data_IF_311497925608
#
_entry.id   IF_311497925608
#
_cell.length_a   1.000
_cell.length_b   1.000
_cell.length_c   1.000
_cell.angle_alpha   90.00
_cell.angle_beta   90.00
_cell.angle_gamma   90.00
#
_symmetry.space_group_name_H-M   'P 1'
#
loop_
_entity.id
_entity.type
_entity.pdbx_description
1 polymer ?
#
# COMPACT_ATOMS: atom_id res chain seq x y z
N UNK A 1 1.15 23.69 23.48
CA UNK A 1 0.92 23.49 24.81
C UNK A 1 2.13 23.68 26.00
N UNK A 2 3.09 24.11 25.56
CA UNK A 2 4.26 24.31 26.52
C UNK A 2 3.42 25.88 26.91
N UNK A 3 3.69 26.94 26.22
CA UNK A 3 3.10 28.01 26.88
C UNK A 3 1.51 27.94 27.98
N UNK A 4 0.66 26.98 27.74
CA UNK A 4 -0.33 26.66 28.46
C UNK A 4 0.52 26.25 30.09
N UNK A 5 1.18 25.57 29.56
CA UNK A 5 1.50 24.91 31.13
C UNK A 5 2.48 25.78 31.89
N UNK A 6 3.40 26.46 31.04
CA UNK A 6 4.09 27.74 31.69
C UNK A 6 3.43 28.64 32.13
N UNK A 7 2.09 29.06 31.78
CA UNK A 7 1.45 30.20 32.79
C UNK A 7 0.86 29.13 34.08
N UNK A 8 1.00 28.47 34.11
CA UNK A 8 0.39 27.83 35.38
C UNK A 8 1.26 28.66 36.55
N UNK A 9 3.08 28.76 36.46
CA UNK A 9 4.08 28.99 37.43
C UNK A 9 4.37 30.15 37.23
N UNK A 10 3.80 31.45 36.37
CA UNK A 10 4.16 32.87 36.52
C UNK A 10 3.37 33.06 37.62
N UNK A 11 2.54 32.86 38.12
CA UNK A 11 1.83 33.45 39.69
C UNK A 11 2.75 33.02 40.55
N UNK A 12 3.69 31.98 40.42
CA UNK A 12 4.46 31.78 41.59
C UNK A 12 5.63 31.71 41.53
N UNK A 13 6.62 32.77 40.97
CA UNK A 13 7.67 33.73 40.48
C UNK A 13 8.81 32.74 40.44
N UNK A 14 8.51 31.66 39.49
CA UNK A 14 9.13 30.21 39.35
C UNK A 14 10.03 30.90 38.35
N UNK A 15 11.27 30.86 38.10
CA UNK A 15 12.28 30.67 36.84
C UNK A 15 12.02 29.78 35.99
N UNK A 16 11.09 29.56 34.77
CA UNK A 16 11.05 28.87 34.03
C UNK A 16 12.49 29.03 32.98
N UNK A 17 12.86 27.83 32.99
CA UNK A 17 14.23 27.58 32.16
C UNK A 17 13.93 26.25 31.13
N UNK A 18 13.95 26.23 29.96
CA UNK A 18 14.19 24.97 28.89
C UNK A 18 15.48 24.39 28.69
N UNK A 19 15.38 23.37 28.41
CA UNK A 19 17.01 22.40 28.25
C UNK A 19 17.08 22.15 27.05
N UNK A 20 17.49 22.31 25.79
CA UNK A 20 17.38 21.65 24.62
C UNK A 20 18.94 20.43 24.42
N UNK A 21 18.41 18.89 24.50
CA UNK A 21 19.77 18.01 24.07
C UNK A 21 19.36 17.30 22.69
N UNK A 22 20.03 18.37 22.04
CA UNK A 22 19.62 17.48 20.36
C UNK A 22 21.25 17.89 19.96
N UNK A 23 21.50 16.76 18.61
CA UNK A 23 22.54 16.41 17.93
C UNK A 23 23.57 15.84 18.55
N UNK A 24 25.02 15.67 18.43
CA UNK A 24 26.35 14.75 19.16
C UNK A 24 26.23 15.34 20.56
N UNK A 25 25.73 13.88 21.31
CA UNK A 25 26.36 14.37 22.27
C UNK A 25 27.75 14.68 23.06
N UNK A 26 27.99 14.90 24.23
CA UNK A 26 29.00 15.12 25.06
C UNK A 26 29.96 14.23 25.05
N UNK A 27 31.02 14.10 25.01
CA UNK A 27 31.76 12.48 25.25
C UNK A 27 32.35 12.19 26.83
N UNK A 28 31.50 12.88 27.83
CA UNK A 28 30.91 12.22 29.01
C UNK A 28 29.95 11.70 28.98
N UNK A 29 28.76 12.58 28.23
CA UNK A 29 27.49 11.48 27.78
C UNK A 29 27.52 10.31 27.11
N UNK A 30 28.25 10.19 25.93
CA UNK A 30 28.99 8.68 25.84
C UNK A 30 29.62 7.63 26.68
N UNK A 31 30.56 8.22 26.93
CA UNK A 31 31.12 7.55 28.26
C UNK A 31 29.97 6.75 29.37
N UNK A 32 28.98 7.45 29.71
CA UNK A 32 28.25 6.76 30.56
C UNK A 32 27.26 6.13 30.03
N UNK A 33 26.75 6.19 28.60
CA UNK A 33 25.76 5.16 27.90
C UNK A 33 26.79 3.93 27.80
N UNK A 34 27.96 3.83 26.95
CA UNK A 34 28.90 3.20 26.96
C UNK A 34 28.51 2.34 28.51
N UNK A 35 29.18 2.56 29.66
CA UNK A 35 29.15 2.06 31.04
C UNK A 35 27.70 1.18 31.19
N UNK A 36 26.78 2.24 31.23
CA UNK A 36 25.01 1.28 30.89
C UNK A 36 25.00 0.46 30.10
N UNK A 37 25.42 0.08 28.78
CA UNK A 37 25.37 -0.36 28.31
C UNK A 37 25.70 -1.97 28.56
N UNK A 38 27.31 -1.77 29.14
CA UNK A 38 27.67 -2.70 29.64
C UNK A 38 27.04 -3.59 31.29
N UNK A 39 26.62 -2.79 31.73
CA UNK A 39 25.70 -2.88 32.86
C UNK A 39 24.58 -3.70 32.66
N UNK A 40 23.63 -3.39 31.67
CA UNK A 40 22.56 -3.91 30.85
C UNK A 40 23.02 -5.58 30.05
N UNK A 41 24.26 -5.65 29.71
CA UNK A 41 24.85 -6.73 29.26
C UNK A 41 25.24 -7.91 30.61
N UNK A 42 25.51 -7.22 31.20
CA UNK A 42 25.87 -7.84 32.60
C UNK A 42 24.49 -8.63 33.24
N UNK A 43 23.84 -7.50 33.10
CA UNK A 43 22.49 -7.63 33.98
C UNK A 43 21.59 -8.67 32.63
N UNK A 44 21.75 -8.84 32.00
CA UNK A 44 21.02 -9.90 30.96
C UNK A 44 21.81 -11.40 31.06
N UNK A 45 23.33 -11.48 30.81
CA UNK A 45 24.07 -12.49 31.08
C UNK A 45 24.03 -13.35 32.41
N UNK A 46 23.50 -12.11 33.28
CA UNK A 46 22.92 -12.85 34.86
C UNK A 46 22.26 -13.36 35.39
N UNK A 47 20.66 -12.86 34.20
CA UNK A 47 19.47 -13.24 34.65
C UNK A 47 19.24 -14.49 33.35
N UNK A 48 19.90 -14.53 32.82
CA UNK A 48 20.27 -15.98 31.62
C UNK A 48 20.62 -17.15 32.56
N UNK A 49 21.76 -16.65 32.91
CA UNK A 49 22.24 -18.00 33.69
C UNK A 49 21.35 -18.16 35.00
N UNK A 50 20.50 -17.64 35.61
CA UNK A 50 19.79 -17.43 36.64
C UNK A 50 18.27 -18.45 36.21
N UNK A 51 18.22 -18.05 34.89
CA UNK A 51 16.76 -19.27 34.35
C UNK A 51 17.12 -20.41 33.97
N UNK A 52 18.49 -20.54 33.16
CA UNK A 52 19.33 -21.18 33.04
C UNK A 52 19.33 -22.81 34.37
N UNK A 53 19.57 -21.69 35.54
CA UNK A 53 20.00 -22.50 36.77
C UNK A 53 18.62 -23.00 37.54
N UNK A 54 17.75 -22.26 37.49
CA UNK A 54 16.00 -22.16 37.23
C UNK A 54 15.43 -23.87 36.53
N UNK A 55 16.06 -23.52 35.56
CA UNK A 55 15.46 -24.57 34.76
C UNK A 55 15.82 -26.16 34.96
N UNK A 56 17.30 -26.07 35.17
CA UNK A 56 18.47 -27.60 35.38
C UNK A 56 17.80 -27.56 36.58
N UNK A 57 17.31 -26.93 37.96
CA UNK A 57 17.18 -27.33 38.95
C UNK A 57 15.56 -27.56 38.72
N UNK A 58 14.88 -27.58 37.96
CA UNK A 58 13.25 -27.77 37.60
C UNK A 58 13.34 -29.34 37.22
N UNK A 59 14.26 -29.20 35.98
CA UNK A 59 14.75 -30.88 35.59
C UNK A 59 14.93 -31.63 36.34
N UNK A 60 15.60 -31.65 37.84
CA UNK A 60 16.63 -32.48 38.29
C UNK A 60 15.13 -32.73 39.32
N UNK A 61 14.47 -32.02 39.60
CA UNK A 61 13.77 -32.27 40.63
C UNK A 61 12.27 -33.03 39.46
N UNK A 62 12.24 -32.65 38.75
CA UNK A 62 11.02 -33.53 37.86
C UNK A 62 11.75 -34.96 37.66
N UNK A 63 13.13 -35.09 36.95
CA UNK A 63 13.70 -36.62 37.47
C UNK A 63 13.14 -37.20 38.22
N UNK A 64 14.20 -37.08 39.62
CA UNK A 64 13.94 -37.07 40.61
C UNK A 64 12.54 -37.80 41.18
N UNK A 65 11.34 -37.09 41.17
CA UNK A 65 9.88 -37.12 41.42
C UNK A 65 9.46 -38.49 40.70
N UNK A 66 10.12 -38.45 39.01
CA UNK A 66 9.63 -39.96 38.11
C UNK A 66 10.55 -41.09 38.66
N UNK A 67 11.79 -41.04 39.14
CA UNK A 67 12.51 -41.93 39.40
C UNK A 67 11.73 -42.76 41.08
N UNK A 68 11.33 -41.82 41.94
CA UNK A 68 10.88 -42.32 42.62
C UNK A 68 9.44 -42.51 42.56
N UNK A 69 8.51 -42.24 41.31
CA UNK A 69 7.16 -42.71 41.04
C UNK A 69 7.25 -44.19 40.48
N UNK A 70 8.44 -44.77 39.87
CA UNK A 70 8.54 -45.92 38.87
C UNK A 70 8.78 -46.94 40.34
N UNK A 71 9.78 -46.33 41.07
CA UNK A 71 9.99 -47.15 42.46
C UNK A 71 8.87 -47.59 43.43
N UNK A 72 7.95 -46.74 43.31
CA UNK A 72 6.71 -46.87 43.72
C UNK A 72 6.11 -48.03 43.28
N UNK A 73 5.81 -47.55 41.60
CA UNK A 73 5.07 -48.64 40.93
C UNK A 73 5.62 -50.04 41.05
N UNK A 74 6.86 -50.10 40.95
CA UNK A 74 7.52 -51.55 40.89
C UNK A 74 7.51 -51.99 42.31
N UNK A 75 7.32 -51.08 43.60
CA UNK A 75 7.34 -52.39 44.79
C UNK A 75 5.65 -52.38 44.90
N UNK A 76 5.10 -51.34 44.35
CA UNK A 76 3.20 -52.23 44.09
C UNK A 76 3.61 -53.12 43.74
N UNK A 77 3.97 -53.42 42.47
CA UNK A 77 4.07 -54.49 41.61
C UNK A 77 4.88 -56.06 42.14
N UNK A 78 5.67 -55.70 42.99
CA UNK A 78 6.16 -56.47 43.37
C UNK A 78 5.53 -57.34 44.74
N UNK A 79 4.66 -56.45 45.30
CA UNK A 79 3.91 -56.60 46.49
C UNK A 79 2.84 -57.70 46.05
N UNK A 80 2.64 -56.87 44.61
CA UNK A 80 0.75 -57.63 44.17
C UNK A 80 1.15 -59.24 43.38
N UNK A 81 2.71 -59.52 42.92
CA UNK A 81 3.18 -60.70 42.72
C UNK A 81 3.45 -61.57 44.34
N UNK A 82 4.02 -61.06 44.90
CA UNK A 82 3.83 -61.72 46.44
C UNK A 82 2.62 -62.30 47.11
N UNK A 83 1.57 -61.61 46.63
CA UNK A 83 0.36 -61.68 47.34
C UNK A 83 -0.24 -62.78 45.68
N UNK A 84 0.58 -62.66 45.10
CA UNK A 84 -0.11 -63.93 43.58
C UNK A 84 0.32 -65.03 43.81
N UNK A 85 1.20 -65.46 44.71
CA UNK A 85 1.96 -66.93 44.59
C UNK A 85 2.77 -67.45 43.17
N UNK A 86 3.39 -65.88 42.35
CA UNK A 86 4.07 -66.59 41.12
C UNK A 86 5.50 -65.82 41.99
N UNK A 87 6.42 -66.89 41.18
CA UNK A 87 8.07 -66.85 41.41
C UNK A 87 8.35 -65.84 40.53
N UNK A 88 9.19 -64.64 41.65
CA UNK A 88 9.90 -63.08 41.06
C UNK A 88 11.26 -63.19 40.84
N UNK A 89 11.34 -63.64 39.10
CA UNK A 89 13.02 -63.28 38.26
C UNK A 89 13.06 -62.40 38.74
N UNK A 90 14.54 -61.74 39.32
CA UNK A 90 15.27 -60.70 39.97
C UNK A 90 16.23 -59.81 39.05
N UNK A 91 16.33 -60.41 37.44
CA UNK A 91 17.13 -59.79 36.47
C UNK A 91 16.46 -58.99 35.57
N UNK A 92 15.76 -58.14 36.10
CA UNK A 92 15.75 -57.09 35.05
C UNK A 92 15.51 -55.70 36.29
N UNK A 93 16.79 -55.63 36.16
CA UNK A 93 17.25 -54.61 37.35
C UNK A 93 18.56 -53.44 36.55
N UNK A 94 19.12 -53.86 35.90
CA UNK A 94 20.10 -52.79 35.19
C UNK A 94 20.14 -52.17 33.95
N UNK A 95 19.45 -52.59 32.50
CA UNK A 95 19.54 -51.87 31.54
C UNK A 95 18.50 -50.53 31.40
N UNK A 96 17.63 -50.36 31.81
CA UNK A 96 16.41 -49.68 31.56
C UNK A 96 16.79 -48.27 31.86
N UNK A 97 17.71 -47.82 33.09
CA UNK A 97 18.18 -46.96 33.81
C UNK A 97 19.52 -45.92 33.49
N UNK A 98 19.97 -46.41 32.58
CA UNK A 98 21.20 -45.92 31.91
C UNK A 98 20.73 -45.37 30.58
N UNK A 99 19.57 -45.78 29.70
CA UNK A 99 19.59 -44.81 28.51
C UNK A 99 18.48 -43.29 28.54
N UNK A 100 18.39 -43.13 29.64
CA UNK A 100 17.19 -41.44 29.75
C UNK A 100 18.40 -40.81 30.42
N UNK A 101 19.72 -40.86 30.33
CA UNK A 101 20.29 -40.01 31.12
C UNK A 101 20.83 -39.41 29.96
N UNK A 102 20.87 -39.61 28.92
CA UNK A 102 22.01 -39.19 27.69
C UNK A 102 21.28 -38.56 26.27
N UNK A 103 19.92 -37.58 26.62
CA UNK A 103 19.06 -36.85 26.46
C UNK A 103 19.43 -35.29 26.60
N UNK A 104 20.39 -34.84 27.45
CA UNK A 104 20.35 -33.80 27.56
C UNK A 104 21.24 -32.86 26.38
N UNK A 105 20.27 -32.22 25.33
CA UNK A 105 20.82 -31.15 24.37
C UNK A 105 20.87 -30.29 25.06
N UNK A 106 22.55 -29.71 25.20
CA UNK A 106 23.60 -29.06 25.48
C UNK A 106 23.45 -27.73 24.55
N UNK A 107 22.21 -27.21 24.52
CA UNK A 107 21.95 -25.69 23.82
C UNK A 107 23.26 -25.10 24.61
N UNK A 108 24.15 -25.21 23.86
CA UNK A 108 25.26 -23.68 24.30
C UNK A 108 24.60 -22.66 23.41
N UNK A 109 23.95 -21.79 24.10
CA UNK A 109 24.01 -20.61 24.04
C UNK A 109 25.18 -20.00 24.13
N UNK A 110 25.91 -19.66 23.19
CA UNK A 110 27.07 -18.91 23.70
C UNK A 110 26.66 -17.55 24.40
N UNK A 111 27.98 -17.45 25.28
CA UNK A 111 27.39 -16.39 26.39
C UNK A 111 28.06 -14.88 25.84
N UNK A 112 26.86 -14.07 25.14
CA UNK A 112 27.68 -12.59 24.31
C UNK A 112 28.85 -12.30 24.80
N UNK A 113 29.55 -11.46 24.40
CA UNK A 113 30.56 -11.35 25.33
C UNK A 113 30.26 -9.83 25.72
N UNK A 114 30.70 -9.72 27.36
CA UNK A 114 30.48 -8.48 27.86
C UNK A 114 31.27 -6.92 27.38
N UNK A 115 31.69 -7.14 26.40
CA UNK A 115 33.03 -6.00 26.25
C UNK A 115 31.58 -5.23 24.87
N UNK A 116 32.06 -4.25 24.77
CA UNK A 116 31.38 -2.97 23.94
C UNK A 116 31.92 -3.33 22.26
N UNK A 117 30.53 -4.04 21.43
CA UNK A 117 31.13 -3.94 19.71
C UNK A 117 31.57 -2.39 19.01
N UNK A 118 32.28 -1.97 18.60
CA UNK A 118 32.25 -1.20 17.27
C UNK A 118 30.49 -0.44 17.29
N UNK A 119 29.75 -1.17 16.39
CA UNK A 119 28.54 -1.11 17.04
C UNK A 119 27.69 -0.06 17.91
N UNK A 120 28.06 -0.69 19.15
CA UNK A 120 28.09 -0.26 20.24
C UNK A 120 28.77 0.69 20.83
N UNK A 121 30.14 1.26 20.41
CA UNK A 121 30.85 2.38 20.96
C UNK A 121 29.98 3.60 20.18
N UNK A 122 29.32 3.59 19.24
CA UNK A 122 28.66 4.40 17.85
C UNK A 122 27.70 5.04 18.57
N UNK A 123 27.09 4.11 19.19
CA UNK A 123 25.28 4.44 20.05
C UNK A 123 25.74 5.89 21.09
N UNK A 124 24.59 6.83 20.43
CA UNK A 124 24.30 7.56 21.55
C UNK A 124 23.47 7.78 22.43
N UNK A 125 22.83 6.76 22.29
CA UNK A 125 21.55 5.80 22.99
C UNK A 125 21.48 4.94 23.31
N UNK A 126 20.81 4.13 24.62
CA UNK A 126 20.63 2.66 25.17
C UNK A 126 19.35 2.44 23.89
N UNK A 127 19.80 1.48 23.53
CA UNK A 127 18.23 0.54 22.74
C UNK A 127 17.51 0.33 23.88
N UNK A 128 15.95 0.78 24.55
CA UNK A 128 15.37 0.53 25.12
C UNK A 128 14.10 -0.53 24.45
N UNK A 129 13.51 -1.60 25.26
CA UNK A 129 12.35 -2.79 24.83
C UNK A 129 11.14 -1.96 24.79
N UNK A 130 11.05 -0.60 25.42
CA UNK A 130 9.94 0.30 25.41
C UNK A 130 10.66 1.80 24.98
N UNK A 131 9.79 2.61 23.59
CA UNK A 131 10.18 3.25 22.92
C UNK A 131 9.80 4.46 23.95
N UNK A 132 10.04 5.65 23.98
CA UNK A 132 9.73 6.46 24.98
C UNK A 132 8.72 6.98 24.54
N UNK A 133 8.18 7.96 23.04
CA UNK A 133 7.05 8.10 22.90
C UNK A 133 6.03 6.81 22.23
N UNK A 134 4.37 6.32 22.76
CA UNK A 134 3.34 5.70 21.78
C UNK A 134 3.47 6.09 20.53
N UNK A 135 2.95 5.55 19.61
CA UNK A 135 3.07 5.40 18.40
C UNK A 135 1.92 7.22 18.35
N UNK A 136 1.30 6.70 19.04
CA UNK A 136 0.01 7.48 19.01
C UNK A 136 0.51 8.93 19.44
N UNK A 137 1.22 9.45 20.13
CA UNK A 137 2.08 10.66 20.34
C UNK A 137 2.96 10.94 19.29
N UNK A 138 3.40 10.19 18.69
CA UNK A 138 4.58 9.85 17.76
C UNK A 138 3.82 11.04 16.34
N UNK A 139 2.50 10.53 16.08
CA UNK A 139 1.73 10.83 14.98
C UNK A 139 1.61 12.22 14.78
N UNK A 140 1.95 12.67 15.81
CA UNK A 140 1.70 14.39 15.90
C UNK A 140 3.15 14.87 15.68
N UNK A 141 4.10 14.52 15.27
CA UNK A 141 5.60 14.21 14.97
C UNK A 141 5.59 16.00 14.17
N UNK A 142 5.00 16.12 13.41
CA UNK A 142 4.53 17.19 12.19
C UNK A 142 4.50 18.28 13.38
N UNK A 143 4.16 18.83 14.24
CA UNK A 143 3.92 19.70 15.40
C UNK A 143 4.68 19.90 15.97
N UNK A 144 5.91 19.16 15.86
CA UNK A 144 7.55 19.22 16.92
C UNK A 144 7.89 20.49 16.54
N UNK A 145 8.15 21.04 17.80
CA UNK A 145 8.98 22.42 17.23
C UNK A 145 10.05 22.55 18.76
N UNK A 146 10.77 23.41 18.93
CA UNK A 146 11.23 23.27 19.63
C UNK A 146 11.10 24.51 20.34
N UNK A 147 11.50 24.58 22.16
CA UNK A 147 10.88 26.11 22.70
C UNK A 147 11.09 27.06 22.08
N UNK A 148 10.47 28.30 22.19
CA UNK A 148 11.12 29.48 21.95
C UNK A 148 10.56 30.29 22.44
N UNK A 149 11.08 31.48 22.75
CA UNK A 149 11.36 32.84 24.30
C UNK A 149 9.59 33.29 24.16
N UNK A 150 9.13 33.74 23.31
CA UNK A 150 7.38 33.61 22.78
C UNK A 150 6.60 32.98 23.37
N UNK A 151 7.16 31.66 24.26
CA UNK A 151 6.47 30.41 24.75
C UNK A 151 5.99 31.04 26.09
N UNK A 152 7.31 31.60 26.61
CA UNK A 152 7.60 32.33 27.82
C UNK A 152 8.81 31.66 29.23
N UNK A 153 9.18 31.31 28.08
CA UNK A 153 10.84 30.71 28.74
C UNK A 153 11.56 32.47 29.01
N UNK A 154 12.37 32.10 30.71
CA UNK A 154 13.05 32.97 31.35
C UNK A 154 14.44 33.00 30.48
N UNK A 155 14.49 31.59 30.29
CA UNK A 155 16.33 30.97 29.24
C UNK A 155 16.04 29.78 28.79
N UNK A 156 16.59 29.21 27.73
CA UNK A 156 16.88 28.41 27.06
C UNK A 156 18.27 27.79 26.65
N UNK A 157 18.66 26.78 26.88
CA UNK A 157 20.09 26.46 27.13
C UNK A 157 20.21 25.03 26.17
N UNK A 158 20.90 25.54 25.16
CA UNK A 158 21.28 24.37 24.55
C UNK A 158 22.77 23.22 24.89
N UNK A 159 22.73 21.93 25.09
CA UNK A 159 23.75 21.82 25.71
C UNK A 159 24.43 20.83 24.68
N UNK A 160 24.30 20.22 23.28
CA UNK A 160 25.23 19.71 22.56
C UNK A 160 25.41 20.21 21.22
N UNK A 161 24.59 20.67 20.79
CA UNK A 161 24.59 21.55 19.66
C UNK A 161 24.06 22.44 19.81
N UNK A 162 24.21 23.75 18.93
CA UNK A 162 23.66 25.34 18.82
C UNK A 162 22.70 25.02 18.18
N UNK A 163 22.09 26.15 18.86
CA UNK A 163 20.44 26.56 18.54
C UNK A 163 20.60 25.84 16.60
N UNK A 164 20.79 26.68 15.52
CA UNK A 164 20.75 26.63 14.55
C UNK A 164 20.94 25.06 13.62
N UNK A 165 21.85 23.97 14.20
CA UNK A 165 22.08 22.98 14.31
C UNK A 165 20.49 22.06 15.16
N UNK A 166 20.18 22.39 16.05
CA UNK A 166 18.86 21.81 16.77
C UNK A 166 18.30 21.91 15.38
N UNK A 167 17.75 23.23 14.89
CA UNK A 167 16.72 23.55 14.50
C UNK A 167 16.73 22.58 12.87
N UNK A 168 17.64 22.87 12.30
CA UNK A 168 18.07 21.96 11.27
C UNK A 168 17.75 20.47 11.46
N UNK A 169 18.06 19.52 12.73
CA UNK A 169 18.16 18.44 13.00
C UNK A 169 17.12 17.78 13.04
N UNK A 170 15.94 18.64 14.00
CA UNK A 170 14.65 18.44 14.33
C UNK A 170 13.51 18.37 12.50
N UNK A 171 14.00 19.67 11.77
CA UNK A 171 13.58 19.85 10.33
C UNK A 171 13.87 18.62 9.31
N UNK A 172 15.15 17.89 9.54
CA UNK A 172 15.82 16.94 8.84
C UNK A 172 14.87 15.65 8.99
N UNK A 173 14.85 15.66 10.80
CA UNK A 173 14.06 14.24 11.23
C UNK A 173 12.37 14.83 10.67
N UNK A 174 11.67 15.65 11.08
CA UNK A 174 10.21 15.77 10.55
C UNK A 174 9.92 15.45 8.99
N UNK A 175 10.98 15.72 8.25
CA UNK A 175 11.16 15.55 6.95
C UNK A 175 11.36 14.25 6.34
N UNK A 176 12.27 13.56 7.21
CA UNK A 176 12.47 11.97 6.92
C UNK A 176 11.19 10.96 7.48
N UNK A 177 10.04 11.47 8.75
CA UNK A 177 8.98 11.28 9.32
C UNK A 177 8.07 11.04 8.12
N UNK A 178 7.64 12.69 7.56
CA UNK A 178 6.75 13.28 6.15
C UNK A 178 6.88 12.13 5.24
N UNK A 179 8.07 11.52 4.80
CA UNK A 179 8.79 10.36 3.84
C UNK A 179 8.28 9.16 4.15
N UNK A 180 8.73 8.55 5.44
CA UNK A 180 8.15 7.29 5.88
C UNK A 180 7.20 6.96 6.57
N UNK A 181 6.25 7.38 7.14
CA UNK A 181 5.14 7.98 8.15
C UNK A 181 4.05 8.02 6.93
N UNK A 182 3.24 6.83 7.21
CA UNK A 182 1.78 7.15 6.36
C UNK A 182 0.93 8.18 7.03
N UNK A 183 -0.05 8.79 6.60
CA UNK A 183 -0.98 9.85 7.00
C UNK A 183 -2.45 9.11 7.36
N UNK A 184 -2.59 8.70 8.32
CA UNK A 184 -4.01 7.85 8.80
C UNK A 184 -5.15 8.32 9.21
N UNK A 185 -5.32 9.55 9.29
CA UNK A 185 -6.41 10.43 9.30
C UNK A 185 -7.08 10.89 8.26
N UNK A 186 -6.27 10.97 6.69
CA UNK A 186 -6.57 11.42 5.51
C UNK A 186 -7.60 10.93 5.15
N UNK A 187 -9.00 11.68 4.00
CA UNK A 187 -9.81 11.17 4.04
C UNK A 187 -10.21 11.95 2.32
N UNK A 188 -10.76 11.24 1.63
CA UNK A 188 -11.20 12.08 0.14
C UNK A 188 -11.96 12.94 -0.09
N UNK A 189 -11.29 14.29 -0.13
CA UNK A 189 -12.08 15.05 -0.04
C UNK A 189 -12.99 15.26 -1.42
N UNK A 190 -13.89 16.12 -1.63
CA UNK A 190 -14.83 16.53 -2.15
C UNK A 190 -14.96 16.57 -3.80
N UNK A 191 -13.59 16.89 -4.19
CA UNK A 191 -12.71 17.05 -5.26
C UNK A 191 -12.75 15.63 -5.94
N UNK A 192 -12.04 15.03 -5.34
CA UNK A 192 -12.00 13.36 -5.35
C UNK A 192 -13.45 12.83 -5.51
N UNK A 193 -14.11 13.00 -4.42
CA UNK A 193 -15.68 12.13 -4.90
C UNK A 193 -16.00 12.52 -5.93
N UNK A 194 -16.55 13.60 -6.21
CA UNK A 194 -17.11 14.03 -7.86
C UNK A 194 -16.39 13.95 -9.22
N UNK A 195 -14.84 13.91 -9.40
CA UNK A 195 -14.20 13.44 -9.88
C UNK A 195 -14.24 11.93 -10.67
N UNK A 196 -13.84 10.70 -9.12
CA UNK A 196 -14.27 9.62 -9.64
C UNK A 196 -15.16 9.20 -9.73
N UNK A 197 -16.90 10.16 -9.29
CA UNK A 197 -17.68 9.95 -9.73
C UNK A 197 -18.29 10.25 -11.36
N UNK A 198 -17.55 10.82 -11.84
CA UNK A 198 -17.56 11.59 -13.28
C UNK A 198 -16.58 10.46 -14.38
N UNK A 199 -15.57 9.79 -13.71
CA UNK A 199 -14.77 8.69 -13.93
C UNK A 199 -15.50 7.64 -14.36
N UNK A 200 -16.40 6.64 -13.22
CA UNK A 200 -16.92 5.39 -13.18
C UNK A 200 -17.70 5.94 -14.34
N UNK A 201 -18.48 7.05 -14.50
CA UNK A 201 -19.81 7.25 -15.50
C UNK A 201 -19.10 7.04 -16.66
N UNK A 202 -18.31 8.12 -17.27
CA UNK A 202 -17.66 7.84 -18.17
C UNK A 202 -16.97 6.31 -18.86
N UNK A 203 -16.65 5.65 -17.60
CA UNK A 203 -15.73 4.28 -17.99
C UNK A 203 -16.56 3.08 -18.04
N UNK A 204 -17.90 3.79 -17.74
CA UNK A 204 -19.09 3.00 -18.21
C UNK A 204 -19.82 3.01 -19.62
N UNK A 205 -20.11 4.42 -19.69
CA UNK A 205 -20.83 4.14 -21.12
C UNK A 205 -19.16 4.05 -22.31
N UNK A 206 -18.17 4.20 -22.09
CA UNK A 206 -16.94 4.02 -23.07
C UNK A 206 -17.13 2.46 -23.24
N UNK A 207 -16.84 1.62 -22.15
CA UNK A 207 -17.02 0.35 -22.19
C UNK A 207 -18.23 -0.05 -22.95
N UNK A 208 -19.29 -0.14 -22.34
CA UNK A 208 -20.60 0.31 -23.26
C UNK A 208 -20.73 0.47 -24.95
N UNK A 209 -19.99 1.54 -25.24
CA UNK A 209 -19.64 1.76 -26.52
C UNK A 209 -19.09 1.15 -27.75
N UNK A 210 -17.99 0.62 -27.03
CA UNK A 210 -17.12 -0.33 -27.13
C UNK A 210 -17.76 -1.95 -27.49
N UNK A 211 -18.57 -1.67 -26.61
CA UNK A 211 -19.11 -3.45 -26.47
C UNK A 211 -20.47 -3.07 -27.52
N UNK A 212 -21.03 -2.42 -27.95
CA UNK A 212 -21.95 -2.15 -29.04
C UNK A 212 -20.81 -2.35 -30.46
N UNK A 213 -20.16 -1.82 -30.40
CA UNK A 213 -18.97 -1.51 -32.13
C UNK A 213 -19.01 -2.90 -31.80
N UNK A 214 -18.16 -3.94 -31.09
CA UNK A 214 -18.21 -5.15 -31.07
C UNK A 214 -19.04 -6.27 -31.60
N UNK A 215 -19.90 -5.97 -31.49
CA UNK A 215 -21.26 -7.13 -31.61
C UNK A 215 -21.56 -6.19 -33.40
N UNK A 216 -21.68 -7.21 -34.06
CA UNK A 216 -21.95 -6.60 -35.77
C UNK A 216 -22.89 -6.45 -35.75
N UNK A 217 -24.36 -6.75 -35.26
CA UNK A 217 -25.91 -6.19 -35.06
C UNK A 217 -25.72 -4.99 -34.92
N UNK A 218 -24.85 -4.27 -33.64
CA UNK A 218 -25.34 -2.94 -32.90
C UNK A 218 -24.71 -2.19 -33.62
N UNK A 219 -23.31 -3.00 -34.54
CA UNK A 219 -22.60 -1.72 -35.56
C UNK A 219 -23.03 -1.62 -36.56
N UNK A 220 -23.60 -2.23 -36.74
CA UNK A 220 -24.22 -2.54 -37.97
C UNK A 220 -25.30 -1.11 -38.33
N UNK A 221 -26.09 -1.35 -36.86
CA UNK A 221 -27.40 0.07 -36.45
C UNK A 221 -26.39 1.57 -36.51
N UNK A 222 -25.50 1.32 -35.57
CA UNK A 222 -24.86 2.48 -35.35
C UNK A 222 -23.98 3.46 -36.97
N UNK A 223 -23.59 2.36 -37.79
CA UNK A 223 -23.25 2.48 -38.74
C UNK A 223 -23.89 3.53 -39.67
N UNK A 224 -25.56 2.70 -39.77
CA UNK A 224 -26.60 3.04 -40.59
C UNK A 224 -26.67 4.23 -39.74
N UNK A 225 -27.02 4.72 -38.78
CA UNK A 225 -27.94 6.16 -38.01
C UNK A 225 -26.46 7.08 -38.54
N UNK A 226 -25.26 7.20 -38.78
CA UNK A 226 -24.38 7.40 -39.00
C UNK A 226 -24.43 8.06 -40.35
N UNK A 227 -24.69 7.37 -41.04
CA UNK A 227 -25.07 7.45 -42.41
C UNK A 227 -26.23 8.52 -42.57
N UNK A 228 -27.13 8.31 -42.18
CA UNK A 228 -28.79 8.84 -41.68
C UNK A 228 -28.01 10.21 -41.31
N UNK A 229 -27.06 10.45 -40.26
CA UNK A 229 -26.87 11.74 -39.85
C UNK A 229 -26.27 12.80 -40.50
N UNK A 230 -25.16 11.76 -40.90
CA UNK A 230 -24.04 12.50 -43.04
C UNK A 230 -25.44 13.31 -43.63
N UNK A 231 -26.40 12.38 -44.37
CA UNK A 231 -27.36 12.78 -44.97
C UNK A 231 -28.36 13.99 -44.61
N UNK A 232 -28.17 13.99 -43.61
CA UNK A 232 -28.82 15.21 -42.97
C UNK A 232 -28.62 16.12 -42.35
N UNK A 233 -26.78 16.62 -42.61
CA UNK A 233 -25.63 17.66 -42.21
C UNK A 233 -25.31 18.32 -43.79
N UNK A 234 -25.81 17.55 -45.10
CA UNK A 234 -25.16 18.32 -45.71
C UNK A 234 -26.49 19.54 -46.33
N UNK A 235 -25.99 20.53 -46.46
CA UNK A 235 -26.40 21.72 -46.50
C UNK A 235 -27.17 21.30 -48.12
N UNK A 236 -28.50 21.69 -48.19
CA UNK A 236 -29.72 21.66 -49.57
C UNK A 236 -28.53 23.00 -49.78
N UNK A 237 -27.93 22.98 -50.67
CA UNK A 237 -27.85 24.27 -52.01
C UNK A 237 -28.93 24.36 -52.51
N UNK A 238 -29.63 25.82 -51.93
CA UNK A 238 -30.80 26.37 -53.11
C UNK A 238 -29.81 26.65 -54.61
N UNK A 239 -29.60 26.10 -55.34
CA UNK A 239 -29.49 25.90 -56.81
C UNK A 239 -30.55 25.58 -57.44
N UNK A 240 -31.16 26.87 -58.15
CA UNK A 240 -31.72 27.20 -59.36
C UNK A 240 -31.89 26.67 -60.73
N UNK A 241 -32.83 26.44 -61.12
CA UNK A 241 -32.93 26.06 -62.45
C UNK A 241 -31.96 25.10 -63.57
N UNK A 242 -32.93 24.39 -63.80
CA UNK A 242 -31.65 23.48 -65.22
C UNK A 242 -31.84 21.69 -65.87
N UNK A 243 -33.16 21.56 -66.46
CA UNK A 243 -33.98 20.00 -66.45
C UNK A 243 -32.70 19.64 -67.43
N UNK A 244 -32.81 18.04 -66.84
CA UNK A 244 -33.12 17.11 -67.90
C UNK A 244 -31.25 15.91 -68.04
N UNK A 245 -31.15 15.30 -66.91
CA UNK A 245 -31.53 13.65 -67.31
C UNK A 245 -31.16 12.96 -65.90
N UNK A 246 -32.64 12.51 -65.63
CA UNK A 246 -33.23 11.33 -64.43
C UNK A 246 -32.53 9.96 -65.47
N UNK A 247 -31.76 9.42 -65.16
CA UNK A 247 -31.63 7.65 -65.00
C UNK A 247 -29.73 7.68 -64.78
N UNK A 248 -29.89 6.49 -63.44
CA UNK A 248 -28.68 6.49 -62.80
C UNK A 248 -28.33 7.53 -61.81
N UNK A 249 -29.05 7.43 -60.60
CA UNK A 249 -28.56 8.00 -59.35
C UNK A 249 -29.06 7.56 -58.31
N UNK A 250 -29.28 6.28 -57.61
CA UNK A 250 -29.32 5.60 -56.61
C UNK A 250 -27.87 4.98 -56.38
N UNK A 251 -26.82 5.20 -56.14
CA UNK A 251 -25.31 4.39 -55.50
C UNK A 251 -24.68 6.24 -55.16
N UNK A 252 -24.87 6.66 -54.61
CA UNK A 252 -23.76 7.52 -54.12
C UNK A 252 -24.48 8.04 -53.05
N UNK A 253 -24.66 7.89 -51.67
CA UNK A 253 -24.79 8.21 -50.39
C UNK A 253 -23.21 8.47 -50.14
N UNK A 254 -23.01 9.42 -49.64
CA UNK A 254 -21.13 9.32 -49.50
C UNK A 254 -21.38 8.03 -48.21
N UNK A 255 -20.31 6.91 -48.47
CA UNK A 255 -19.98 6.26 -47.63
C UNK A 255 -19.16 6.81 -46.66
N UNK A 256 -18.85 6.63 -45.31
CA UNK A 256 -18.40 6.77 -44.51
C UNK A 256 -16.74 6.81 -44.67
N UNK A 257 -16.52 8.50 -44.69
CA UNK A 257 -15.46 8.19 -44.91
C UNK A 257 -14.19 7.77 -44.64
N UNK A 258 -14.05 6.71 -45.28
CA UNK A 258 -12.76 5.82 -44.68
C UNK A 258 -11.51 6.39 -44.40
N UNK A 259 -11.83 6.95 -42.84
CA UNK A 259 -10.68 7.13 -41.63
C UNK A 259 -9.73 5.85 -41.97
N UNK A 260 -8.56 5.87 -42.27
CA UNK A 260 -7.65 5.67 -41.86
C UNK A 260 -6.99 5.46 -40.57
N UNK A 261 -7.18 4.32 -39.29
CA UNK A 261 -7.33 4.54 -38.39
C UNK A 261 -6.17 4.35 -37.96
N UNK A 262 -4.99 3.66 -38.82
CA UNK A 262 -3.54 3.92 -38.05
C UNK A 262 -2.77 5.02 -38.46
N UNK A 263 -3.48 6.13 -39.29
CA UNK A 263 -2.61 6.87 -39.70
C UNK A 263 -3.16 8.63 -39.02
N UNK A 264 -4.13 8.08 -38.42
CA UNK A 264 -5.25 9.10 -37.51
C UNK A 264 -4.47 9.42 -36.37
N UNK A 265 -4.14 10.58 -36.45
CA UNK A 265 -3.70 11.38 -35.30
C UNK A 265 -4.79 11.51 -34.00
N UNK A 266 -4.36 10.50 -33.02
CA UNK A 266 -4.82 10.38 -32.03
C UNK A 266 -5.35 11.73 -31.10
N UNK A 267 -4.52 12.76 -31.24
CA UNK A 267 -4.89 13.68 -30.37
C UNK A 267 -5.59 14.80 -30.96
N UNK A 268 -5.58 14.86 -32.10
CA UNK A 268 -6.19 15.92 -32.94
C UNK A 268 -7.92 15.47 -33.07
N UNK A 269 -8.31 14.39 -32.49
CA UNK A 269 -9.42 13.92 -32.51
C UNK A 269 -10.16 14.58 -31.80
N UNK A 270 -11.67 15.27 -32.04
CA UNK A 270 -12.49 16.11 -31.14
C UNK A 270 -13.39 14.97 -30.56
N UNK A 271 -14.07 14.07 -30.95
CA UNK A 271 -14.85 13.12 -30.56
C UNK A 271 -14.52 11.81 -30.08
N UNK A 272 -13.81 11.28 -29.10
CA UNK A 272 -13.40 10.05 -28.80
C UNK A 272 -14.67 8.51 -29.10
N UNK A 273 -16.05 9.08 -29.09
CA UNK A 273 -16.62 8.19 -29.29
C UNK A 273 -17.50 7.70 -30.49
N UNK A 274 -16.86 8.31 -31.30
CA UNK A 274 -16.82 8.81 -33.21
C UNK A 274 -15.86 9.75 -33.53
N UNK A 275 -15.01 8.91 -34.26
CA UNK A 275 -13.91 9.38 -35.00
C UNK A 275 -14.18 10.10 -36.00
N UNK A 276 -15.10 10.10 -36.64
CA UNK A 276 -15.67 10.51 -37.98
C UNK A 276 -17.00 9.40 -38.93
N UNK A 277 -16.28 8.52 -38.44
CA UNK A 277 -16.46 6.58 -39.12
C UNK A 277 -17.75 6.24 -38.46
N UNK A 278 -18.21 6.61 -37.41
CA UNK A 278 -19.08 5.67 -36.46
C UNK A 278 -18.21 5.20 -35.44
N UNK A 279 -17.32 4.42 -35.44
CA UNK A 279 -16.00 4.27 -34.93
C UNK A 279 -15.63 4.93 -33.57
N UNK A 280 -15.61 4.24 -32.24
CA UNK A 280 -15.06 4.73 -31.13
C UNK A 280 -13.07 4.46 -31.31
N UNK A 281 -12.85 5.85 -30.55
CA UNK A 281 -11.13 5.44 -31.04
C UNK A 281 -10.50 4.56 -29.66
N UNK A 282 -11.55 3.96 -29.34
CA UNK A 282 -11.01 2.92 -27.95
C UNK A 282 -11.67 1.45 -28.46
N UNK A 283 -12.10 1.47 -29.82
CA UNK A 283 -12.58 0.27 -30.65
C UNK A 283 -12.00 -1.15 -30.31
N UNK A 284 -10.30 -0.99 -30.68
CA UNK A 284 -9.56 -1.96 -30.40
C UNK A 284 -9.12 -2.27 -29.45
N UNK A 285 -9.41 -1.64 -27.91
CA UNK A 285 -9.27 -2.19 -26.81
C UNK A 285 -9.29 -3.07 -26.48
N UNK A 286 -8.32 -3.99 -25.84
CA UNK A 286 -8.55 -5.06 -25.22
C UNK A 286 -8.57 -5.44 -23.27
N UNK A 287 -8.19 -5.91 -23.04
CA UNK A 287 -8.04 -6.38 -21.11
C UNK A 287 -7.28 -5.08 -20.63
N UNK A 288 -6.22 -5.05 -21.37
CA UNK A 288 -5.00 -4.71 -20.83
C UNK A 288 -4.68 -3.24 -21.42
N UNK A 289 -5.42 -2.75 -22.36
CA UNK A 289 -5.63 -1.44 -22.84
C UNK A 289 -6.49 -0.79 -21.42
N UNK A 290 -7.47 -1.23 -21.07
CA UNK A 290 -8.57 -0.98 -20.44
C UNK A 290 -8.02 -0.46 -18.70
N UNK A 291 -7.32 -2.09 -18.14
CA UNK A 291 -6.62 -1.58 -17.45
C UNK A 291 -5.52 -0.59 -17.09
N UNK A 292 -4.60 -0.48 -18.18
CA UNK A 292 -3.70 0.73 -18.37
C UNK A 292 -4.22 2.47 -18.07
N UNK A 293 -5.57 2.18 -19.33
CA UNK A 293 -6.34 3.24 -19.16
C UNK A 293 -6.75 3.63 -17.50
N UNK A 294 -7.43 2.62 -16.85
CA UNK A 294 -7.85 2.74 -15.37
C UNK A 294 -6.70 3.70 -14.63
N UNK A 295 -5.88 2.73 -14.82
CA UNK A 295 -4.21 3.21 -13.86
C UNK A 295 -3.62 4.36 -14.25
N UNK A 296 -3.84 5.06 -15.38
CA UNK A 296 -3.35 6.06 -15.50
C UNK A 296 -4.41 7.26 -15.25
N UNK A 297 -5.67 6.96 -14.68
CA UNK A 297 -6.73 8.51 -14.49
C UNK A 297 -6.82 7.93 -13.13
N UNK A 298 -6.58 6.87 -12.30
CA UNK A 298 -6.77 6.50 -10.78
C UNK A 298 -5.47 7.27 -10.21
N UNK A 299 -4.46 6.84 -10.78
CA UNK A 299 -3.92 7.42 -10.36
C UNK A 299 -2.96 8.85 -9.96
N UNK A 300 -3.73 9.43 -10.96
CA UNK A 300 -3.97 10.54 -11.48
C UNK A 300 -4.48 11.62 -10.60
N UNK A 301 -5.58 10.57 -10.45
CA UNK A 301 -6.45 11.55 -9.23
C UNK A 301 -6.03 11.13 -7.97
N UNK A 302 -5.54 10.13 -7.82
CA UNK A 302 -5.12 10.16 -6.37
C UNK A 302 -3.94 10.95 -5.69
N UNK A 303 -2.87 11.21 -6.87
CA UNK A 303 -1.99 12.07 -6.47
C UNK A 303 -2.47 13.43 -6.39
N UNK A 304 -2.92 13.92 -7.36
CA UNK A 304 -3.83 15.03 -7.53
C UNK A 304 -4.70 14.92 -6.08
N UNK A 305 -5.76 14.70 -5.44
CA UNK A 305 -6.60 15.09 -4.51
C UNK A 305 -5.75 14.65 -3.05
N UNK A 306 -4.43 13.65 -3.02
CA UNK A 306 -3.42 13.47 -1.89
C UNK A 306 -3.49 14.88 -1.61
N UNK A 307 -2.46 15.75 -2.92
CA UNK A 307 -1.72 17.12 -2.39
C UNK A 307 -2.66 17.89 -1.81
N UNK A 308 -4.42 18.62 -2.66
CA UNK A 308 -5.37 18.94 -2.01
C UNK A 308 -5.94 18.64 -0.43
N UNK A 309 -5.60 17.45 -0.07
CA UNK A 309 -6.62 17.06 1.39
C UNK A 309 -6.06 16.83 2.40
N UNK A 310 -4.35 16.61 1.87
CA UNK A 310 -3.36 16.78 3.46
C UNK A 310 -3.24 18.34 2.73
N UNK A 311 -3.41 19.09 2.16
CA UNK A 311 -2.60 20.53 2.34
C UNK A 311 -1.29 20.68 2.86
N UNK A 312 -0.41 20.05 2.91
CA UNK A 312 0.78 20.40 3.45
C UNK A 312 1.79 20.21 2.17
N UNK A 313 2.75 22.01 2.20
CA UNK A 313 3.43 22.07 1.07
C UNK A 313 4.48 21.34 1.11
N UNK A 314 4.77 20.76 2.46
CA UNK A 314 6.53 20.13 2.48
C UNK A 314 5.74 18.26 2.24
N UNK A 315 4.79 18.31 2.29
CA UNK A 315 4.45 16.51 1.68
C UNK A 315 3.71 16.32 0.52
N UNK A 316 3.74 17.39 -0.88
CA UNK A 316 3.25 17.52 -1.77
C UNK A 316 2.65 15.82 -2.51
N UNK A 317 3.34 14.82 -2.06
CA UNK A 317 3.34 13.11 -2.35
C UNK A 317 3.18 12.16 -1.48
N UNK A 318 3.63 11.52 -1.56
CA UNK A 318 3.90 9.90 -1.01
C UNK A 318 4.64 8.94 -1.92
N UNK A 319 5.53 8.16 -1.09
CA UNK A 319 6.39 7.25 -2.03
C UNK A 319 5.60 5.55 -2.24
N UNK A 320 5.93 5.18 -3.19
CA UNK A 320 5.62 4.12 -3.76
C UNK A 320 5.16 3.41 -2.13
N UNK A 321 6.10 3.09 -1.21
CA UNK A 321 5.70 2.31 -0.20
C UNK A 321 3.87 2.58 0.72
N UNK A 322 3.73 3.56 0.31
CA UNK A 322 2.02 3.95 0.54
C UNK A 322 1.45 3.72 -0.26
N UNK A 323 1.89 3.12 -1.55
CA UNK A 323 0.97 3.54 -2.86
C UNK A 323 -0.64 2.91 -2.80
N UNK A 324 -0.19 1.35 -2.24
CA UNK A 324 -1.53 0.64 -2.04
C UNK A 324 -2.28 1.32 -0.56
N UNK A 325 -1.57 1.80 -0.09
CA UNK A 325 -2.43 2.32 1.00
C UNK A 325 -3.34 3.52 0.78
N UNK A 326 -2.95 4.50 0.19
CA UNK A 326 -3.67 5.68 -0.32
C UNK A 326 -4.40 5.32 -1.61
N UNK A 327 -4.06 4.46 -2.45
CA UNK A 327 -5.13 4.01 -3.62
C UNK A 327 -6.46 3.03 -3.04
N UNK A 328 -5.92 2.06 -2.11
CA UNK A 328 -7.30 1.72 -1.34
C UNK A 328 -7.79 2.67 -0.72
N UNK A 329 -7.35 4.02 0.29
CA UNK A 329 -8.11 4.76 0.73
C UNK A 329 -8.95 5.19 0.15
N UNK A 330 -8.39 5.46 -1.43
CA UNK A 330 -9.10 6.88 -2.37
C UNK A 330 -10.14 5.83 -3.48
N UNK A 331 -9.64 5.04 -3.97
CA UNK A 331 -10.29 3.86 -5.04
C UNK A 331 -11.42 3.20 -4.05
N UNK A 332 -11.12 2.90 -3.21
CA UNK A 332 -11.97 1.70 -2.16
C UNK A 332 -11.10 0.34 -3.09
N UNK A 333 -10.12 -0.13 -3.53
CA UNK A 333 -9.03 -0.69 -4.63
C UNK A 333 -7.72 -1.33 -3.91
N UNK A 334 -7.74 -2.78 -4.23
CA UNK A 334 -6.20 -2.75 -4.24
C UNK A 334 -5.44 -2.34 -5.47
N UNK A 335 -4.07 -1.77 -5.54
CA UNK A 335 -3.02 -1.58 -6.68
C UNK A 335 -2.46 -2.29 -6.84
N UNK A 336 -2.72 -3.62 -7.62
CA UNK A 336 -1.05 -4.63 -7.58
C UNK A 336 -0.42 -4.48 -8.93
N UNK A 337 1.05 -4.51 -8.57
CA UNK A 337 1.99 -4.68 -9.81
C UNK A 337 1.78 -5.53 -10.58
N UNK A 338 1.69 -6.70 -10.14
CA UNK A 338 1.67 -8.00 -10.21
C UNK A 338 0.56 -8.56 -11.44
N UNK A 339 -0.51 -8.08 -11.43
CA UNK A 339 -1.21 -7.60 -12.34
C UNK A 339 -0.96 -6.95 -13.94
N UNK A 340 -0.05 -6.33 -13.96
CA UNK A 340 0.49 -5.86 -15.20
C UNK A 340 2.03 -6.36 -15.54
N UNK A 341 1.72 -7.86 -14.68
CA UNK A 341 3.38 -8.69 -15.11
C UNK A 341 4.75 -8.15 -14.90
N UNK A 342 4.57 -7.40 -14.00
CA UNK A 342 5.78 -6.83 -13.30
C UNK A 342 6.33 -6.87 -12.01
N UNK A 343 7.53 -6.59 -11.51
CA UNK A 343 7.48 -6.85 -10.01
C UNK A 343 7.43 -5.65 -9.05
N UNK A 344 7.96 -4.37 -9.64
CA UNK A 344 7.54 -3.19 -8.96
C UNK A 344 7.38 -2.24 -9.24
N UNK A 345 6.62 -0.97 -9.46
CA UNK A 345 5.94 -0.16 -9.11
C UNK A 345 6.91 1.02 -10.26
N UNK A 346 8.09 0.96 -10.11
CA UNK A 346 9.17 1.39 -10.57
C UNK A 346 8.97 1.52 -12.42
N UNK A 347 8.80 -0.31 -12.35
CA UNK A 347 9.02 -1.10 -13.85
C UNK A 347 7.49 -0.74 -14.38
N UNK A 348 6.32 -0.90 -13.47
CA UNK A 348 4.87 -0.37 -13.79
C UNK A 348 5.06 1.20 -14.38
N UNK A 349 5.83 2.12 -14.11
CA UNK A 349 5.60 3.59 -14.30
C UNK A 349 6.62 3.21 -15.71
N UNK A 350 8.14 3.16 -15.79
CA UNK A 350 8.92 2.72 -16.83
C UNK A 350 7.92 2.15 -18.56
N UNK A 351 7.35 1.02 -17.92
CA UNK A 351 7.08 0.48 -19.26
C UNK A 351 5.63 0.59 -19.58
N UNK A 352 4.63 1.31 -18.43
CA UNK A 352 3.19 1.89 -18.82
C UNK A 352 2.87 2.90 -18.25
N UNK A 353 3.44 3.75 -17.62
CA UNK A 353 2.39 4.85 -16.49
C UNK A 353 3.28 6.24 -16.77
N UNK A 354 4.62 6.06 -17.72
CA UNK A 354 5.42 7.47 -17.66
C UNK A 354 4.99 8.78 -17.93
N UNK A 355 3.78 7.95 -18.71
CA UNK A 355 2.93 9.89 -18.93
C UNK A 355 1.87 10.29 -18.23
N UNK A 356 1.69 9.26 -16.98
CA UNK A 356 0.33 9.46 -16.09
C UNK A 356 1.43 10.19 -14.58
N UNK A 357 2.55 9.21 -14.46
CA UNK A 357 3.17 9.64 -13.06
C UNK A 357 4.96 8.96 -13.52
N UNK A 358 5.18 10.32 -12.52
CA UNK A 358 7.16 10.14 -12.51
C UNK A 358 7.44 9.97 -10.75
N UNK A 359 8.78 9.29 -10.69
CA UNK A 359 8.80 8.96 -9.38
C UNK A 359 10.33 10.14 -8.99
N UNK A 360 9.88 11.16 -8.32
CA UNK A 360 10.85 12.24 -7.74
C UNK A 360 12.22 11.80 -7.11
N UNK A 361 13.57 11.86 -8.04
CA UNK A 361 14.75 11.11 -7.41
C UNK A 361 15.28 11.64 -6.37
N UNK A 362 14.62 13.12 -5.84
CA UNK A 362 15.49 13.67 -4.70
C UNK A 362 14.75 13.22 -3.11
N UNK A 363 13.53 12.77 -2.87
CA UNK A 363 12.36 12.35 -1.92
C UNK A 363 11.86 11.17 -2.54
N UNK A 364 11.85 10.88 -3.55
CA UNK A 364 11.02 9.62 -3.99
C UNK A 364 9.56 9.21 -3.94
N UNK A 365 9.01 10.31 -4.12
CA UNK A 365 7.45 10.80 -3.84
C UNK A 365 7.08 10.85 -5.79
N UNK A 366 5.88 10.14 -5.56
CA UNK A 366 4.98 9.66 -6.54
C UNK A 366 4.53 11.34 -6.92
N UNK A 367 4.77 11.73 -8.35
CA UNK A 367 4.32 13.02 -9.10
C UNK A 367 3.49 12.37 -10.24
N UNK A 368 2.08 13.31 -10.48
CA UNK A 368 1.35 13.24 -11.39
C UNK A 368 2.53 13.95 -12.85
N UNK A 369 2.17 13.75 -14.05
CA UNK A 369 2.82 14.00 -15.12
C UNK A 369 1.99 15.23 -15.58
N UNK A 370 0.77 15.20 -15.57
CA UNK A 370 -0.66 15.74 -16.30
C UNK A 370 -0.74 16.87 -15.40
N UNK A 371 -1.39 18.13 -15.90
CA UNK A 371 -1.97 18.64 -15.03
C UNK A 371 -3.21 18.61 -14.33
N UNK A 372 -3.97 19.01 -12.96
CA UNK A 372 -4.81 18.64 -12.62
C UNK A 372 -6.22 18.71 -12.94
N UNK A 373 -6.54 19.73 -14.15
CA UNK A 373 -7.60 19.66 -15.32
C UNK A 373 -7.58 19.27 -16.53
N UNK A 374 -6.45 18.53 -16.98
CA UNK A 374 -6.53 17.49 -17.76
C UNK A 374 -7.66 16.59 -18.09
N UNK A 375 -8.78 16.73 -20.05
CA UNK A 375 -9.54 16.40 -19.54
C UNK A 375 -9.15 14.47 -19.53
N UNK A 376 -10.91 14.00 -19.06
CA UNK A 376 -10.69 12.63 -18.84
C UNK A 376 -10.30 12.03 -20.29
N UNK A 377 -10.68 12.68 -21.26
CA UNK A 377 -10.81 11.69 -22.66
C UNK A 377 -9.25 12.08 -22.90
N UNK A 378 -8.60 12.64 -23.03
CA UNK A 378 -7.04 12.55 -22.99
C UNK A 378 -6.21 10.98 -22.87
N UNK A 379 -6.46 10.47 -21.07
CA UNK A 379 -6.08 9.92 -20.95
C UNK A 379 -6.35 8.61 -21.34
N UNK A 380 -7.63 8.53 -22.76
CA UNK A 380 -8.01 7.32 -24.03
C UNK A 380 -7.27 7.76 -24.88
N UNK A 381 -6.76 8.72 -25.17
CA UNK A 381 -5.59 9.17 -25.99
C UNK A 381 -4.56 8.55 -26.04
N UNK A 382 -3.63 9.05 -25.12
CA UNK A 382 -2.53 8.03 -23.65
C UNK A 382 -2.97 7.04 -24.49
N UNK A 383 -3.64 6.27 -23.83
CA UNK A 383 -3.91 5.04 -24.00
C UNK A 383 -3.94 4.17 -25.34
N UNK A 384 -4.77 5.08 -26.24
CA UNK A 384 -4.73 4.37 -27.84
C UNK A 384 -3.25 4.59 -28.49
N UNK A 385 -2.60 5.64 -28.59
CA UNK A 385 -1.39 6.09 -29.25
C UNK A 385 -0.70 5.01 -28.69
N UNK A 386 0.00 4.61 -27.19
CA UNK A 386 0.94 3.88 -26.32
C UNK A 386 0.23 1.99 -27.16
N UNK A 387 -1.21 2.16 -27.26
CA UNK A 387 -1.71 0.84 -27.49
C UNK A 387 -0.81 0.76 -29.18
N UNK A 388 -1.37 1.37 -29.78
CA UNK A 388 -0.43 1.77 -31.90
C UNK A 388 1.51 1.54 -32.17
N UNK A 389 1.97 2.10 -30.56
CA UNK A 389 3.23 1.73 -30.33
C UNK A 389 3.65 0.23 -30.56
N UNK A 390 3.36 0.04 -29.30
CA UNK A 390 3.31 -1.51 -29.15
C UNK A 390 2.58 -2.27 -30.26
N UNK A 391 1.46 -2.09 -30.71
CA UNK A 391 1.14 -2.90 -32.41
C UNK A 391 2.64 -2.91 -33.46
N UNK A 392 3.14 -1.73 -33.25
CA UNK A 392 3.94 -1.40 -34.25
C UNK A 392 5.20 -1.78 -34.32
N UNK A 393 5.69 -2.15 -32.61
CA UNK A 393 6.83 -2.54 -32.20
C UNK A 393 6.60 -4.41 -32.74
N UNK A 394 5.37 -5.22 -32.44
CA UNK A 394 4.76 -6.27 -32.59
C UNK A 394 5.48 -6.46 -34.25
N UNK A 395 4.89 -5.94 -34.96
CA UNK A 395 4.48 -5.93 -35.91
C UNK A 395 5.98 -6.06 -36.83
N UNK A 396 6.89 -5.00 -35.93
CA UNK A 396 8.65 -4.74 -36.46
C UNK A 396 9.23 -6.71 -35.65
N UNK A 397 8.38 -7.28 -35.25
CA UNK A 397 8.75 -8.10 -34.85
C UNK A 397 9.57 -8.52 -33.12
N UNK A 398 9.27 -7.68 -32.47
CA UNK A 398 10.01 -7.07 -31.37
C UNK A 398 8.97 -7.35 -30.09
N UNK A 399 8.38 -9.10 -30.37
CA UNK A 399 7.86 -9.70 -29.38
C UNK A 399 7.57 -9.44 -27.80
N UNK A 400 9.08 -8.27 -27.05
CA UNK A 400 8.97 -8.06 -25.88
C UNK A 400 7.63 -7.11 -25.41
N UNK A 401 7.28 -6.42 -26.50
CA UNK A 401 6.17 -5.40 -26.50
C UNK A 401 4.90 -5.83 -26.41
N UNK A 402 4.29 -7.38 -26.30
CA UNK A 402 3.32 -8.28 -25.91
C UNK A 402 2.91 -8.12 -24.19
N UNK A 403 1.72 -7.48 -24.23
CA UNK A 403 1.30 -7.75 -22.73
C UNK A 403 0.74 -9.02 -22.22
N UNK A 404 1.37 -9.03 -20.79
CA UNK A 404 1.22 -10.21 -20.31
C UNK A 404 0.79 -10.40 -19.16
N UNK A 405 -0.94 -9.13 -19.14
CA UNK A 405 -1.18 -8.95 -17.51
C UNK A 405 -2.41 -10.42 -16.90
N UNK A 406 -1.82 -10.36 -15.69
CA UNK A 406 -3.08 -11.49 -14.94
C UNK A 406 -4.46 -11.25 -14.89
N UNK A 407 -5.12 -11.42 -15.71
CA UNK A 407 -6.75 -11.13 -15.34
C UNK A 407 -7.20 -12.42 -13.89
N UNK A 408 -7.80 -11.25 -13.13
CA UNK A 408 -7.92 -11.70 -11.91
C UNK A 408 -9.64 -12.42 -12.71
N UNK A 409 -9.80 -13.53 -12.40
CA UNK A 409 -10.95 -14.17 -11.83
C UNK A 409 -12.36 -13.68 -10.98
N UNK A 410 -13.26 -12.73 -11.76
CA UNK A 410 -14.24 -12.23 -10.99
C UNK A 410 -15.01 -13.42 -9.82
N UNK A 411 -14.86 -13.51 -8.65
CA UNK A 411 -15.90 -14.74 -8.02
C UNK A 411 -16.81 -14.79 -8.74
N UNK A 412 -17.38 -15.62 -8.80
CA UNK A 412 -19.04 -15.46 -9.82
C UNK A 412 -20.10 -14.80 -8.87
N UNK A 413 -20.40 -13.92 -9.28
CA UNK A 413 -21.53 -13.25 -8.45
C UNK A 413 -22.88 -14.23 -7.77
N UNK A 414 -22.63 -14.21 -6.42
CA UNK A 414 -23.93 -15.30 -5.97
C UNK A 414 -25.12 -14.63 -6.43
N UNK A 415 -26.39 -15.72 -7.19
CA UNK A 415 -27.32 -14.88 -7.35
C UNK A 415 -28.06 -14.54 -6.41
N UNK A 416 -28.23 -13.08 -6.23
CA UNK A 416 -29.29 -12.42 -5.25
C UNK A 416 -30.48 -13.08 -5.04
N UNK A 417 -30.29 -13.53 -3.69
CA UNK A 417 -31.82 -14.10 -2.93
C UNK A 417 -32.84 -13.06 -2.83
N UNK A 418 -33.52 -12.77 -4.07
CA UNK A 418 -34.54 -11.89 -4.12
C UNK A 418 -35.75 -12.42 -2.93
N UNK A 419 -35.95 -11.48 -2.47
CA UNK A 419 -37.20 -11.42 -1.27
C UNK A 419 -38.64 -11.64 -1.42
N UNK A 420 -38.99 -13.12 -1.31
CA UNK A 420 -40.02 -13.73 -1.23
C UNK A 420 -40.98 -13.39 -0.27
N UNK A 421 -41.93 -12.44 -0.52
CA UNK A 421 -43.25 -11.92 -0.17
C UNK A 421 -43.55 -12.97 1.23
N UNK A 422 -43.44 -12.11 2.53
CA UNK A 422 -44.41 -12.29 3.54
C UNK A 422 -45.77 -12.55 3.15
N UNK A 423 -46.82 -12.98 2.57
CA UNK A 423 -47.87 -13.08 2.89
C UNK A 423 -48.74 -14.63 3.28
N UNK A 424 -48.74 -14.79 4.77
CA UNK A 424 -49.73 -16.17 4.90
C UNK A 424 -49.79 -15.79 6.16
N UNK A 425 -51.43 -15.56 5.87
CA UNK A 425 -52.74 -16.00 7.08
C UNK A 425 -52.31 -17.21 6.95
N UNK A 426 -52.37 -17.90 8.38
CA UNK A 426 -52.45 -19.30 8.65
C UNK A 426 -53.02 -18.91 10.53
N UNK A 427 -54.60 -19.29 10.31
CA UNK A 427 -55.40 -19.43 11.54
C UNK A 427 -55.44 -20.62 11.72
N UNK A 428 -54.96 -21.30 13.21
CA UNK A 428 -54.93 -22.88 13.81
C UNK A 428 -54.47 -22.28 15.09
N UNK A 429 -55.99 -23.10 15.56
CA UNK A 429 -56.29 -23.31 17.41
C UNK A 429 -54.77 -24.13 17.70
N UNK A 430 -54.48 -24.19 18.79
CA UNK A 430 -54.59 -24.72 20.54
C UNK A 430 -54.73 -26.43 19.73
N UNK A 431 -53.87 -26.88 20.84
CA UNK A 431 -54.44 -27.73 22.27
C UNK A 431 -52.80 -27.85 22.99
#
# INVERSE_FOLDING_TARGET
ERKAILAKFAAQGFKKRAIVLMGKPSAEYKAKVQELIIADKRAKAAAQARRKAQEEERNRIVVEKRRKAEAAKKAKEAARKKEAGEEVDEDMAEDEVKEEDEKKDEVKEEEAPIELTEEEKSLSYRKMELPDLTDRALMSYASFSLPTKDEGFDDITYVWEGEAACDKLLKDWISEKKRTMRVEDLKPGEWFTTQYGEWKKKLSEWRKRCGMWKDPVRRKDLLEKKKEEMAKKEPKEEGDEGEAKAEEKEEAAPAPVAINMDDLDVFAVADIMDVGSGEPLFANFVYEDWALLQARYELHLVLHAFKKDLNDPDRPGFTEAHLSYYYDKYCKKHFDVKHFGVDTFAECVSEFLRDAVSIDESNGFLKPVLPEDTPIDDFVKLTEEQRRERERRIDAGDETAKLKFTRQQQPPKQPDKGAHSAQGKGKGKGR
#
